data_IF_403974642598
#
_entry.id   IF_403974642598
#
_cell.length_a   1.000
_cell.length_b   1.000
_cell.length_c   1.000
_cell.angle_alpha   90.00
_cell.angle_beta   90.00
_cell.angle_gamma   90.00
#
_symmetry.space_group_name_H-M   'P 1'
#
loop_
_entity.id
_entity.type
_entity.pdbx_description
1 polymer ?
#
# COMPACT_ATOMS: atom_id res chain seq x y z
N UNK A 1 7.22 -22.67 17.78
CA UNK A 1 7.67 -21.82 17.25
C UNK A 1 7.58 -20.47 18.50
N UNK A 2 8.49 -19.43 19.08
CA UNK A 2 8.28 -18.55 19.80
C UNK A 2 8.46 -17.04 19.51
N UNK A 3 9.43 -16.89 18.17
CA UNK A 3 9.89 -15.89 18.12
C UNK A 3 10.06 -16.25 16.46
N UNK A 4 9.15 -15.00 15.67
CA UNK A 4 9.40 -14.93 13.90
C UNK A 4 10.04 -13.51 13.50
N UNK A 5 10.57 -13.51 12.89
CA UNK A 5 11.33 -12.28 12.43
C UNK A 5 10.48 -12.40 11.08
N UNK A 6 9.90 -11.35 10.28
CA UNK A 6 9.64 -11.24 9.14
C UNK A 6 10.08 -9.53 8.57
N UNK A 7 10.98 -9.73 7.35
CA UNK A 7 11.78 -8.67 6.52
C UNK A 7 10.62 -8.39 4.95
N UNK A 8 10.30 -7.30 5.23
CA UNK A 8 9.53 -6.70 3.74
C UNK A 8 10.31 -5.55 3.89
N UNK A 9 11.06 -4.92 2.46
CA UNK A 9 11.54 -3.52 2.18
C UNK A 9 11.50 -3.51 0.71
N UNK A 10 10.34 -3.64 0.64
CA UNK A 10 9.77 -3.23 -1.00
C UNK A 10 8.61 -2.03 -0.41
N UNK A 11 8.06 -1.58 -1.57
CA UNK A 11 6.83 -0.41 -1.79
C UNK A 11 6.15 -0.53 -1.23
N UNK A 12 4.74 0.19 -1.42
CA UNK A 12 3.39 0.76 -0.39
C UNK A 12 2.57 -0.75 -0.68
N UNK A 13 2.43 -0.74 -1.81
CA UNK A 13 1.54 -2.11 -2.46
C UNK A 13 2.17 -3.36 -2.22
N UNK A 14 3.38 -3.75 -2.14
CA UNK A 14 4.28 -4.93 -1.64
C UNK A 14 4.37 -5.35 -0.33
N UNK A 15 3.84 -3.90 0.62
CA UNK A 15 3.39 -4.17 2.39
C UNK A 15 1.93 -4.79 2.52
N UNK A 16 1.65 -4.09 1.58
CA UNK A 16 -0.30 -4.23 1.63
C UNK A 16 -0.38 -5.99 1.28
N UNK A 17 0.05 -6.26 -0.07
CA UNK A 17 -0.04 -7.66 0.19
C UNK A 17 0.87 -8.39 0.94
N UNK A 18 1.45 -8.02 1.71
CA UNK A 18 2.10 -8.88 3.24
C UNK A 18 1.09 -8.82 4.42
N UNK A 19 0.10 -7.99 4.61
CA UNK A 19 -0.47 -8.24 5.80
C UNK A 19 -1.61 -9.25 6.03
N UNK A 20 -2.25 -10.12 5.22
CA UNK A 20 -2.31 -11.61 4.77
C UNK A 20 -0.95 -12.73 5.43
N UNK A 21 0.09 -12.19 5.07
CA UNK A 21 0.90 -13.45 5.69
C UNK A 21 0.93 -12.76 7.29
N UNK A 22 1.19 -11.85 7.56
CA UNK A 22 1.44 -11.28 8.87
C UNK A 22 -0.31 -11.70 9.74
N UNK A 23 -1.05 -11.58 9.41
CA UNK A 23 -1.95 -11.86 10.15
C UNK A 23 -2.11 -13.94 10.00
N UNK A 24 -2.21 -14.15 9.08
CA UNK A 24 -1.88 -15.62 9.04
C UNK A 24 -1.25 -16.51 9.68
N UNK A 25 0.15 -15.73 9.86
CA UNK A 25 1.33 -16.43 11.14
C UNK A 25 0.67 -16.25 12.18
N UNK A 26 -0.25 -15.14 12.76
CA UNK A 26 -1.01 -15.30 14.21
C UNK A 26 -2.02 -15.94 13.95
N UNK A 27 -2.69 -15.64 13.24
CA UNK A 27 -3.84 -16.78 13.41
C UNK A 27 -3.67 -18.07 13.64
N UNK A 28 -2.48 -18.77 12.82
CA UNK A 28 -1.65 -20.52 12.73
C UNK A 28 -0.95 -20.30 14.40
N UNK A 29 -0.27 -19.37 14.70
CA UNK A 29 0.29 -19.36 15.86
C UNK A 29 0.17 -18.16 16.66
N UNK A 30 -1.20 -18.41 17.81
CA UNK A 30 -1.24 -17.74 18.52
C UNK A 30 -0.80 -16.60 19.35
N UNK A 31 0.61 -17.64 19.99
CA UNK A 31 1.06 -17.52 21.11
C UNK A 31 2.93 -16.65 20.18
N UNK A 32 3.07 -16.60 18.97
CA UNK A 32 4.20 -16.30 18.98
C UNK A 32 4.49 -14.88 18.62
N UNK A 33 5.61 -14.24 18.62
CA UNK A 33 6.36 -12.77 19.09
C UNK A 33 6.68 -12.78 17.45
N UNK A 34 5.78 -12.16 16.81
CA UNK A 34 5.94 -11.92 15.30
C UNK A 34 6.73 -9.98 15.30
N UNK A 35 8.40 -10.32 14.97
CA UNK A 35 8.63 -9.21 14.94
C UNK A 35 8.89 -8.81 13.40
N UNK A 36 8.53 -7.40 12.90
CA UNK A 36 8.53 -7.16 11.17
C UNK A 36 9.87 -6.38 11.59
N UNK A 37 10.69 -6.13 10.10
CA UNK A 37 11.80 -5.56 9.77
C UNK A 37 11.34 -5.04 8.09
N UNK A 38 11.02 -3.32 8.35
CA UNK A 38 10.53 -2.85 7.06
C UNK A 38 11.30 -1.60 6.97
N UNK A 39 11.37 -1.13 5.38
CA UNK A 39 12.07 0.32 5.21
C UNK A 39 11.16 1.35 5.71
N UNK A 40 11.34 2.50 5.36
CA UNK A 40 10.84 3.93 5.79
C UNK A 40 9.41 3.81 4.93
N UNK A 41 9.31 3.23 3.53
CA UNK A 41 8.37 3.54 2.92
C UNK A 41 7.11 2.64 3.29
N UNK A 42 7.55 1.58 3.83
CA UNK A 42 6.36 0.19 4.01
C UNK A 42 6.06 0.96 5.41
N UNK A 43 6.91 1.38 6.21
CA UNK A 43 6.17 2.11 7.62
C UNK A 43 4.96 2.35 8.06
N UNK A 44 5.02 2.89 7.21
CA UNK A 44 3.33 3.55 7.43
C UNK A 44 1.88 2.56 7.10
N UNK A 45 1.99 1.77 5.99
CA UNK A 45 1.54 0.78 6.08
C UNK A 45 1.52 -0.63 7.30
N UNK A 46 2.55 -0.44 8.06
CA UNK A 46 2.91 -1.74 9.00
C UNK A 46 2.20 -1.05 10.58
N UNK A 47 1.96 0.64 10.61
CA UNK A 47 1.53 0.62 11.56
C UNK A 47 0.56 0.33 12.14
N UNK A 48 0.20 0.59 13.68
CA UNK A 48 -1.22 -0.14 14.11
C UNK A 48 -1.29 -1.20 14.09
N UNK A 49 -0.92 -2.05 12.95
CA UNK A 49 -1.29 -3.42 12.98
C UNK A 49 -1.33 -4.26 13.90
N UNK A 50 -2.44 -4.78 14.30
CA UNK A 50 -2.62 -5.22 16.08
C UNK A 50 -2.24 -6.91 15.33
N UNK A 51 -1.57 -7.30 14.58
CA UNK A 51 -0.70 -9.16 14.39
C UNK A 51 0.73 -8.64 14.75
N UNK A 52 1.45 -6.84 14.94
CA UNK A 52 2.82 -7.03 14.69
C UNK A 52 2.86 -6.84 16.31
N UNK A 53 3.78 -7.31 17.14
CA UNK A 53 3.98 -7.53 18.27
C UNK A 53 5.04 -6.55 18.24
N UNK A 54 6.46 -6.15 17.47
CA UNK A 54 7.82 -5.23 17.32
C UNK A 54 7.69 -5.35 15.84
N UNK A 55 7.95 -4.08 15.90
CA UNK A 55 7.83 -2.98 14.47
C UNK A 55 9.16 -2.53 14.54
N UNK A 56 10.12 -2.98 13.45
CA UNK A 56 11.36 -1.99 13.04
C UNK A 56 11.63 -1.29 11.92
N UNK A 57 12.17 -0.42 11.81
CA UNK A 57 12.42 0.70 10.87
C UNK A 57 13.58 0.98 10.00
N UNK A 58 13.84 1.16 9.22
CA UNK A 58 15.27 0.90 8.61
C UNK A 58 15.26 1.73 7.54
N UNK A 59 16.27 2.99 7.94
CA UNK A 59 16.62 3.73 6.24
C UNK A 59 17.28 3.20 5.48
N UNK A 60 17.18 3.07 3.72
CA UNK A 60 17.83 2.95 2.99
C UNK A 60 18.83 4.52 2.80
N UNK A 61 20.03 4.19 2.62
CA UNK A 61 21.18 4.81 2.33
C UNK A 61 20.82 6.47 1.31
N UNK A 62 19.88 5.46 0.28
CA UNK A 62 19.48 7.00 -0.34
C UNK A 62 18.39 7.44 -0.63
N UNK A 63 17.37 7.33 0.34
CA UNK A 63 16.57 8.21 1.08
C UNK A 63 17.09 9.41 2.11
N UNK A 64 18.17 9.19 2.15
CA UNK A 64 18.46 10.56 3.21
C UNK A 64 17.79 11.73 3.27
N UNK A 65 17.36 12.14 4.20
CA UNK A 65 16.94 13.77 4.18
C UNK A 65 18.01 14.86 3.94
N UNK A 66 17.72 15.60 2.97
CA UNK A 66 18.86 16.50 2.88
C UNK A 66 19.52 17.41 4.22
N UNK A 67 20.80 17.23 4.51
CA UNK A 67 21.11 17.38 5.59
C UNK A 67 21.73 16.39 6.51
N UNK A 68 20.56 15.13 6.20
CA UNK A 68 21.66 13.92 7.48
C UNK A 68 22.22 13.24 6.96
N UNK A 69 23.11 13.04 8.13
CA UNK A 69 24.34 12.77 8.51
C UNK A 69 24.25 11.43 8.26
N UNK A 70 25.57 10.87 7.36
CA UNK A 70 25.44 9.26 7.14
C UNK A 70 25.40 8.28 8.28
N UNK A 71 26.41 9.21 9.12
CA UNK A 71 26.87 8.13 10.03
C UNK A 71 25.61 8.18 11.20
N UNK A 72 24.80 9.28 11.33
CA UNK A 72 23.61 8.94 12.01
C UNK A 72 22.60 7.93 11.46
N UNK A 73 22.80 8.07 10.03
CA UNK A 73 21.62 6.64 9.49
C UNK A 73 22.40 5.40 9.65
N UNK A 74 23.90 5.37 9.64
CA UNK A 74 24.77 4.35 10.35
C UNK A 74 24.32 3.79 11.44
N UNK A 75 24.58 4.52 12.13
CA UNK A 75 24.14 4.49 14.18
C UNK A 75 22.93 3.56 14.29
N UNK A 76 21.86 4.59 13.81
CA UNK A 76 20.32 4.03 13.58
C UNK A 76 20.41 2.52 13.28
N UNK A 77 21.05 2.00 12.19
CA UNK A 77 20.90 0.90 11.81
C UNK A 77 22.03 0.13 12.43
N UNK A 78 22.79 0.12 13.30
CA UNK A 78 23.59 -0.75 14.20
C UNK A 78 22.59 -0.79 15.04
N UNK A 79 22.18 0.44 16.26
CA UNK A 79 21.26 0.18 16.94
C UNK A 79 19.99 -0.89 16.75
N UNK A 80 19.32 -0.62 15.58
CA UNK A 80 18.31 -1.99 15.14
C UNK A 80 18.71 -2.77 15.30
N UNK A 81 19.75 -3.75 14.37
CA UNK A 81 20.23 -4.68 14.61
C UNK A 81 21.21 -5.48 16.21
N UNK A 82 21.44 -4.87 16.73
CA UNK A 82 21.85 -4.73 18.05
C UNK A 82 20.71 -5.28 19.09
N UNK A 83 19.39 -4.28 18.73
CA UNK A 83 18.24 -5.13 19.46
C UNK A 83 17.71 -6.15 18.96
N UNK A 84 17.76 -6.50 17.79
CA UNK A 84 17.37 -7.77 17.29
C UNK A 84 18.05 -8.96 17.44
N UNK A 85 19.06 -8.94 17.97
CA UNK A 85 20.24 -9.65 18.05
C UNK A 85 19.91 -9.85 19.46
N UNK A 86 19.43 -9.85 20.39
CA UNK A 86 18.72 -9.84 21.70
C UNK A 86 17.77 -10.96 21.71
N UNK A 87 17.27 -10.97 20.39
CA UNK A 87 16.00 -11.66 20.31
C UNK A 87 16.64 -13.01 19.66
N UNK A 88 15.88 -14.21 20.13
CA UNK A 88 16.70 -15.48 19.33
C UNK A 88 15.37 -15.85 18.08
N UNK A 89 15.35 -15.79 17.07
CA UNK A 89 14.24 -15.64 16.27
C UNK A 89 14.34 -17.53 15.43
N UNK A 90 13.15 -18.29 16.23
CA UNK A 90 13.53 -19.77 15.18
C UNK A 90 13.34 -19.85 14.21
N UNK A 91 12.37 -18.60 13.18
CA UNK A 91 12.57 -18.54 11.79
C UNK A 91 12.21 -17.18 11.15
N UNK A 92 12.74 -17.06 10.06
CA UNK A 92 12.82 -15.48 9.55
C UNK A 92 12.58 -15.63 8.25
N UNK A 93 11.49 -14.97 8.32
CA UNK A 93 10.70 -15.07 6.80
C UNK A 93 11.30 -13.65 5.94
N UNK A 94 11.87 -14.22 4.53
CA UNK A 94 12.33 -13.09 3.39
C UNK A 94 11.06 -12.87 2.66
N UNK A 95 9.85 -12.63 3.30
CA UNK A 95 8.74 -11.71 2.06
C UNK A 95 9.19 -11.12 1.35
N UNK A 96 9.61 -11.43 0.50
CA UNK A 96 10.26 -11.44 -1.43
C UNK A 96 9.73 -12.44 -2.29
N UNK A 97 8.96 -12.33 -2.64
CA UNK A 97 8.69 -13.87 -3.57
C UNK A 97 9.99 -13.77 -5.05
N UNK A 98 10.92 -13.26 -5.42
CA UNK A 98 12.19 -13.33 -6.02
C UNK A 98 13.09 -13.10 -4.89
N UNK A 99 14.31 -13.56 -5.43
CA UNK A 99 15.65 -13.59 -4.67
C UNK A 99 15.96 -12.19 -4.44
N UNK A 100 16.28 -11.95 -3.09
CA UNK A 100 16.83 -10.64 -2.37
C UNK A 100 17.80 -10.90 -1.52
N UNK A 101 19.18 -10.56 -2.61
CA UNK A 101 20.87 -10.59 -1.15
C UNK A 101 20.67 -9.36 -0.25
N UNK A 102 19.54 -8.34 -0.71
CA UNK A 102 19.66 -7.45 0.56
C UNK A 102 18.97 -7.55 1.69
N UNK A 103 17.86 -8.58 1.72
CA UNK A 103 16.72 -9.18 2.93
C UNK A 103 17.56 -10.50 3.50
N UNK A 104 18.65 -11.15 2.35
CA UNK A 104 19.34 -11.51 3.15
C UNK A 104 20.22 -11.53 4.59
N UNK A 105 20.59 -10.26 3.46
CA UNK A 105 22.26 -9.49 4.63
C UNK A 105 21.30 -9.06 5.67
N UNK A 106 19.88 -8.59 5.97
CA UNK A 106 19.41 -8.12 6.74
C UNK A 106 19.30 -9.08 8.25
N UNK A 107 18.49 -10.32 7.45
CA UNK A 107 18.21 -11.75 7.90
C UNK A 107 19.43 -11.78 9.23
N UNK A 108 20.70 -11.87 8.21
CA UNK A 108 22.22 -12.16 8.73
C UNK A 108 22.54 -11.01 9.94
N UNK A 109 22.27 -9.61 9.44
CA UNK A 109 22.84 -9.12 10.45
C UNK A 109 21.96 -9.05 11.49
N UNK A 110 20.59 -9.30 11.86
CA UNK A 110 19.56 -9.44 12.63
C UNK A 110 19.90 -10.82 13.35
N UNK A 111 20.94 -11.72 13.14
CA UNK A 111 21.61 -13.05 13.41
C UNK A 111 20.21 -14.36 13.14
N UNK A 112 19.85 -14.19 11.89
CA UNK A 112 18.96 -15.43 11.89
C UNK A 112 19.65 -16.63 11.78
N UNK A 113 18.78 -17.65 12.32
CA UNK A 113 19.64 -18.97 12.20
C UNK A 113 18.95 -19.84 11.31
N UNK A 114 17.53 -19.69 10.81
CA UNK A 114 16.69 -20.45 10.02
C UNK A 114 15.92 -19.49 9.14
N UNK A 115 16.18 -19.44 7.95
CA UNK A 115 15.77 -18.27 6.94
C UNK A 115 14.87 -19.39 6.03
N UNK A 116 13.29 -18.77 5.97
CA UNK A 116 12.99 -19.42 4.53
C UNK A 116 12.98 -17.73 3.69
N UNK A 117 13.06 -18.13 2.42
CA UNK A 117 13.06 -17.19 1.49
C UNK A 117 13.17 -17.45 -0.19
N UNK A 118 13.23 -16.82 -1.09
CA UNK A 118 12.75 -17.06 -2.67
C UNK A 118 14.41 -17.18 -2.75
N UNK A 119 14.39 -18.43 -3.12
CA UNK A 119 16.28 -18.88 -4.03
C UNK A 119 16.41 -20.25 -4.26
N UNK A 120 17.14 -20.48 -4.78
CA UNK A 120 17.72 -22.50 -4.17
C UNK A 120 18.88 -22.37 -3.78
N UNK A 121 19.66 -21.78 -3.10
CA UNK A 121 20.90 -21.68 -2.52
C UNK A 121 21.00 -22.27 -1.06
N UNK A 122 20.78 -23.42 -0.61
CA UNK A 122 20.65 -23.94 0.35
C UNK A 122 21.65 -23.96 1.58
N UNK A 123 23.01 -22.97 1.63
CA UNK A 123 24.02 -22.50 1.85
C UNK A 123 23.22 -21.29 2.81
N UNK A 124 22.55 -20.40 1.83
CA UNK A 124 22.11 -19.13 2.65
C UNK A 124 20.59 -19.21 2.70
N UNK A 125 20.20 -20.34 2.31
CA UNK A 125 18.75 -20.39 2.86
C UNK A 125 18.01 -21.68 4.34
N UNK A 126 17.19 -21.30 4.91
CA UNK A 126 17.33 -22.98 5.26
C UNK A 126 16.05 -24.06 4.62
N UNK A 127 15.54 -22.92 4.08
CA UNK A 127 14.34 -23.51 3.57
C UNK A 127 13.99 -22.78 2.48
N UNK A 128 14.74 -22.79 1.12
CA UNK A 128 14.82 -22.37 -0.09
C UNK A 128 13.12 -23.00 -0.89
N UNK A 129 13.10 -21.55 -1.81
CA UNK A 129 11.77 -21.61 -2.41
C UNK A 129 11.78 -21.17 -3.47
N UNK A 130 11.78 -22.38 -4.90
CA UNK A 130 12.37 -21.95 -6.30
C UNK A 130 10.79 -21.27 -6.54
N UNK A 131 11.42 -20.91 -8.44
CA UNK A 131 10.17 -19.84 -8.66
C UNK A 131 8.88 -20.36 -8.73
N UNK A 132 9.01 -22.18 -8.95
CA UNK A 132 7.88 -22.78 -9.01
C UNK A 132 6.67 -23.04 -7.77
N UNK A 133 7.35 -23.05 -6.61
CA UNK A 133 6.54 -22.93 -5.28
C UNK A 133 5.61 -21.80 -5.57
N UNK A 134 5.67 -20.57 -5.82
CA UNK A 134 5.20 -19.65 -6.16
C UNK A 134 3.74 -19.86 -6.79
N UNK A 135 2.52 -20.45 -6.51
CA UNK A 135 1.51 -20.63 -7.02
C UNK A 135 0.29 -19.44 -7.09
N UNK A 136 -0.33 -19.12 -8.30
CA UNK A 136 -1.00 -18.44 -7.95
C UNK A 136 -0.69 -17.41 -8.78
N UNK A 137 -1.69 -16.22 -9.44
CA UNK A 137 -1.29 -15.28 -9.95
C UNK A 137 -1.23 -14.26 -9.31
N UNK A 138 -1.93 -13.56 -7.92
CA UNK A 138 -1.49 -12.57 -7.45
C UNK A 138 -0.66 -12.27 -6.33
N UNK A 139 0.34 -11.18 -6.02
CA UNK A 139 1.06 -11.20 -5.35
C UNK A 139 0.82 -11.31 -3.78
N UNK A 140 -0.55 -11.29 -3.51
CA UNK A 140 -0.65 -11.65 -2.32
C UNK A 140 -0.50 -13.48 -2.09
N UNK A 141 -1.02 -13.61 -3.13
CA UNK A 141 -0.59 -15.47 -2.56
C UNK A 141 1.13 -15.74 -3.07
N UNK A 142 1.29 -15.25 -3.56
CA UNK A 142 2.65 -15.62 -3.78
C UNK A 142 3.61 -15.12 -2.23
N UNK A 143 3.06 -14.27 -1.67
CA UNK A 143 3.63 -13.44 -0.24
C UNK A 143 3.38 -14.78 1.12
N UNK A 144 1.87 -15.37 0.68
CA UNK A 144 1.30 -16.13 1.19
C UNK A 144 2.14 -17.52 1.62
N UNK A 145 2.52 -18.04 0.41
CA UNK A 145 3.32 -19.35 0.29
C UNK A 145 3.93 -19.56 1.07
N UNK A 146 4.84 -18.39 2.17
CA UNK A 146 5.93 -18.42 3.54
C UNK A 146 5.59 -19.17 4.28
N UNK A 147 3.74 -19.11 4.63
CA UNK A 147 3.08 -19.50 5.58
C UNK A 147 2.78 -20.90 5.21
N UNK A 148 2.20 -21.00 3.93
CA UNK A 148 1.72 -22.64 3.87
C UNK A 148 2.55 -23.62 3.60
N UNK A 149 3.96 -23.19 3.22
CA UNK A 149 5.28 -23.91 3.16
C UNK A 149 5.66 -24.55 4.64
N UNK A 150 5.63 -23.51 5.84
CA UNK A 150 6.00 -23.21 7.53
C UNK A 150 4.80 -24.29 7.86
N UNK A 151 3.76 -24.01 7.09
CA UNK A 151 2.08 -24.83 8.01
C UNK A 151 1.06 -25.28 6.84
N UNK A 152 1.52 -26.17 6.30
CA UNK A 152 0.76 -26.86 5.28
C UNK A 152 -0.94 -27.09 5.27
N UNK A 153 -1.14 -26.85 6.50
CA UNK A 153 -2.76 -26.79 7.02
C UNK A 153 -2.75 -24.98 7.57
N UNK A 154 -2.15 -24.52 7.06
CA UNK A 154 -2.43 -22.88 7.58
C UNK A 154 -3.69 -22.50 7.07
N UNK A 155 -4.97 -21.30 7.76
CA UNK A 155 -5.88 -20.88 7.02
C UNK A 155 -5.98 -20.38 5.77
N UNK A 156 -7.22 -20.10 5.39
CA UNK A 156 -7.28 -19.23 4.11
C UNK A 156 -6.53 -18.50 4.46
N UNK A 157 -6.32 -17.35 3.22
CA UNK A 157 -5.41 -16.38 2.86
C UNK A 157 -6.63 -15.05 3.63
N UNK A 158 -6.23 -14.40 4.42
CA UNK A 158 -7.05 -13.14 4.72
C UNK A 158 -6.83 -12.21 4.03
N UNK A 159 -8.06 -11.07 4.23
CA UNK A 159 -8.09 -10.18 3.36
C UNK A 159 -6.81 -9.04 3.84
N UNK A 160 -6.56 -8.09 2.66
CA UNK A 160 -5.48 -6.90 3.17
C UNK A 160 -5.95 -5.77 3.99
N UNK A 161 -5.18 -5.83 5.09
CA UNK A 161 -5.50 -4.72 5.96
C UNK A 161 -4.87 -3.47 6.13
N UNK A 162 -5.31 -2.35 6.36
CA UNK A 162 -4.51 -1.42 6.94
C UNK A 162 -5.04 -0.35 8.15
N UNK A 163 -4.52 0.25 9.12
CA UNK A 163 -5.08 0.49 10.37
C UNK A 163 -4.72 1.84 10.43
N UNK A 164 -5.79 3.00 11.23
CA UNK A 164 -5.48 4.07 11.48
C UNK A 164 -6.09 3.85 13.15
N UNK A 165 -5.00 5.11 14.32
CA UNK A 165 -5.51 4.81 15.07
C UNK A 165 -6.77 6.15 15.71
N UNK A 166 -6.95 6.20 16.65
CA UNK A 166 -8.89 7.08 16.94
C UNK A 166 -8.01 8.23 16.81
N UNK A 167 -6.51 8.76 17.11
CA UNK A 167 -5.96 10.00 16.59
C UNK A 167 -6.31 10.52 15.45
N UNK A 168 -5.49 9.79 14.36
CA UNK A 168 -5.46 9.75 12.84
C UNK A 168 -6.79 10.16 12.39
N UNK A 169 -7.64 9.35 12.58
CA UNK A 169 -9.23 9.39 12.59
C UNK A 169 -9.78 10.69 12.64
N UNK A 170 -9.87 11.35 13.70
CA UNK A 170 -10.11 12.31 14.30
C UNK A 170 -9.33 13.86 14.08
N UNK A 171 -7.96 13.47 13.27
CA UNK A 171 -7.19 14.20 12.57
C UNK A 171 -8.09 14.67 11.63
N UNK A 172 -8.62 13.75 10.69
CA UNK A 172 -9.10 13.53 9.38
C UNK A 172 -10.42 14.16 9.32
N UNK A 173 -11.29 14.00 10.58
CA UNK A 173 -12.60 14.11 10.86
C UNK A 173 -12.28 16.34 10.97
N UNK A 174 -11.35 16.41 11.54
CA UNK A 174 -11.13 18.07 11.73
C UNK A 174 -10.74 18.81 10.68
N UNK A 175 -10.01 18.08 9.64
CA UNK A 175 -10.04 18.68 9.07
C UNK A 175 -10.55 19.20 7.70
N UNK A 176 -11.41 18.22 7.45
CA UNK A 176 -13.32 17.90 7.00
C UNK A 176 -14.08 19.21 7.11
N UNK A 177 -14.29 18.72 8.66
CA UNK A 177 -15.16 19.33 9.67
C UNK A 177 -16.26 20.73 8.65
N UNK A 178 -15.26 21.74 8.35
CA UNK A 178 -16.14 22.68 8.03
C UNK A 178 -16.13 23.08 6.60
N UNK A 179 -15.82 22.14 5.96
CA UNK A 179 -16.13 21.41 4.59
C UNK A 179 -16.96 20.79 3.87
N UNK A 180 -17.24 19.71 4.67
CA UNK A 180 -17.89 18.91 4.45
C UNK A 180 -19.27 18.19 5.68
N UNK A 181 -20.81 18.61 5.24
CA UNK A 181 -21.61 18.27 6.13
C UNK A 181 -21.76 16.60 6.57
N UNK A 182 -22.31 16.54 7.69
CA UNK A 182 -22.23 15.21 8.31
C UNK A 182 -23.25 14.32 7.49
N UNK A 183 -24.46 14.09 6.89
CA UNK A 183 -24.46 13.84 5.73
C UNK A 183 -24.19 13.57 4.57
N UNK A 184 -23.22 14.30 4.23
CA UNK A 184 -22.88 14.37 3.06
C UNK A 184 -22.04 12.87 2.30
N UNK A 185 -22.34 12.58 0.93
CA UNK A 185 -21.42 11.41 1.08
C UNK A 185 -20.17 11.75 0.19
N UNK A 186 -19.35 11.49 0.78
CA UNK A 186 -17.93 11.33 0.66
C UNK A 186 -16.79 10.26 -0.37
N UNK A 187 -16.31 11.21 -1.52
CA UNK A 187 -15.98 10.34 -2.62
C UNK A 187 -14.42 10.77 -2.79
N UNK A 188 -13.24 9.54 -2.98
CA UNK A 188 -12.02 10.03 -3.51
C UNK A 188 -11.84 9.90 -5.15
N UNK A 189 -10.85 10.71 -5.36
CA UNK A 189 -10.02 10.99 -6.36
C UNK A 189 -8.50 11.12 -6.55
N UNK A 190 -7.75 9.99 -6.62
CA UNK A 190 -6.56 10.19 -6.92
C UNK A 190 -5.74 10.21 -8.01
N UNK A 191 -4.99 11.17 -8.50
CA UNK A 191 -4.82 11.68 -9.36
C UNK A 191 -3.11 11.59 -10.30
N UNK A 192 -2.54 11.11 -8.52
CA UNK A 192 -1.29 10.68 -9.18
C UNK A 192 -0.35 9.27 -9.40
N UNK A 193 0.35 9.06 -10.15
CA UNK A 193 1.19 8.06 -10.72
C UNK A 193 2.27 7.94 -11.36
N UNK A 194 3.28 7.18 -11.13
CA UNK A 194 4.68 7.89 -11.22
C UNK A 194 4.70 7.13 -13.11
N UNK A 195 4.28 6.17 -13.72
CA UNK A 195 3.87 5.67 -14.94
C UNK A 195 3.25 6.56 -15.63
N UNK A 196 3.74 7.26 -16.66
CA UNK A 196 3.15 8.62 -17.86
C UNK A 196 1.75 7.57 -17.89
N UNK A 197 1.91 6.64 -18.53
CA UNK A 197 0.80 5.41 -19.56
C UNK A 197 -0.40 5.01 -18.24
N UNK A 198 0.09 5.26 -16.71
CA UNK A 198 -1.26 5.30 -15.56
C UNK A 198 -1.76 6.57 -15.53
N UNK A 199 -1.72 7.37 -15.88
CA UNK A 199 -1.65 8.75 -15.78
C UNK A 199 -3.45 9.24 -16.73
N UNK A 200 -4.51 8.82 -16.38
CA UNK A 200 -5.74 9.47 -17.26
C UNK A 200 -5.81 10.53 -17.15
N UNK A 201 -6.55 11.68 -17.99
CA UNK A 201 -6.07 12.94 -18.62
C UNK A 201 -6.89 13.93 -17.39
N UNK A 202 -6.30 15.48 -17.25
CA UNK A 202 -7.16 15.96 -16.38
C UNK A 202 -8.70 16.61 -16.80
N UNK A 203 -8.62 16.02 -18.04
CA UNK A 203 -10.28 16.70 -18.46
C UNK A 203 -11.73 15.63 -17.79
N UNK A 204 -10.50 14.24 -18.59
CA UNK A 204 -11.79 13.04 -18.22
C UNK A 204 -11.62 13.31 -16.51
N UNK A 205 -11.08 13.58 -15.65
CA UNK A 205 -10.89 13.48 -13.99
C UNK A 205 -12.05 14.48 -14.19
N UNK A 206 -12.06 16.33 -14.79
CA UNK A 206 -12.87 16.87 -14.55
C UNK A 206 -14.39 16.16 -14.82
N UNK A 207 -14.37 15.81 -15.67
CA UNK A 207 -15.97 15.29 -16.42
C UNK A 207 -16.25 14.38 -15.24
N UNK A 208 -15.49 13.26 -15.07
CA UNK A 208 -15.75 12.24 -14.43
C UNK A 208 -16.16 12.84 -12.18
N UNK A 209 -15.45 13.82 -12.20
CA UNK A 209 -15.88 14.73 -11.32
C UNK A 209 -17.47 15.52 -11.35
N UNK A 210 -17.76 15.57 -12.33
CA UNK A 210 -18.76 16.76 -12.71
C UNK A 210 -20.30 15.76 -12.63
N UNK A 211 -20.02 14.66 -13.29
CA UNK A 211 -21.08 13.76 -12.93
C UNK A 211 -20.96 13.15 -12.18
N UNK A 212 -19.92 12.94 -10.95
CA UNK A 212 -20.19 12.87 -9.57
C UNK A 212 -21.15 13.55 -8.47
N UNK A 213 -20.73 14.82 -9.08
CA UNK A 213 -21.17 16.24 -8.45
C UNK A 213 -22.53 16.69 -8.86
N UNK A 214 -23.31 15.32 -9.36
CA UNK A 214 -24.54 15.87 -9.70
C UNK A 214 -25.41 15.35 -8.74
N UNK A 215 -25.37 14.62 -8.02
CA UNK A 215 -25.91 13.94 -6.93
C UNK A 215 -25.37 15.48 -5.46
N UNK A 216 -26.52 15.88 -5.35
CA UNK A 216 -26.31 17.73 -4.10
C UNK A 216 -25.91 16.62 -3.38
N UNK A 217 -25.75 15.75 -2.55
CA UNK A 217 -24.71 15.49 -1.07
C UNK A 217 -22.91 14.88 -1.13
N UNK A 218 -22.95 14.93 -3.03
CA UNK A 218 -21.75 14.13 -3.12
C UNK A 218 -20.81 15.34 -2.78
N UNK A 219 -19.62 15.20 -2.00
CA UNK A 219 -18.31 15.54 -1.80
C UNK A 219 -17.15 14.88 -2.71
N UNK A 220 -16.26 15.31 -3.08
CA UNK A 220 -14.71 14.95 -3.73
C UNK A 220 -14.09 15.11 -2.85
N UNK A 221 -12.89 14.34 -2.87
CA UNK A 221 -11.88 14.49 -2.20
C UNK A 221 -10.43 14.16 -3.14
N UNK A 222 -9.47 15.29 -3.28
CA UNK A 222 -9.08 15.10 -4.56
C UNK A 222 -7.60 14.72 -3.72
N UNK A 223 -6.82 13.95 -4.26
CA UNK A 223 -5.68 13.40 -3.72
C UNK A 223 -4.37 13.93 -4.41
N UNK A 224 -3.10 14.01 -4.40
CA UNK A 224 -1.99 13.59 -4.86
C UNK A 224 -0.91 13.74 -4.09
N UNK A 225 0.18 13.65 -4.64
CA UNK A 225 1.63 13.93 -4.10
C UNK A 225 2.10 15.17 -4.64
N UNK A 226 2.21 16.21 -3.62
CA UNK A 226 3.00 17.02 -3.99
C UNK A 226 4.51 17.22 -4.07
N UNK A 227 5.15 17.92 -4.78
CA UNK A 227 6.27 17.74 -5.37
C UNK A 227 7.19 17.76 -4.07
N UNK A 228 7.75 16.75 -4.07
CA UNK A 228 9.14 16.15 -2.80
C UNK A 228 8.43 16.03 -1.47
N UNK A 229 6.95 15.74 -1.17
CA UNK A 229 6.51 15.09 -1.04
C UNK A 229 6.72 14.13 0.31
N UNK A 230 7.13 12.75 -0.88
CA UNK A 230 7.53 11.72 -0.39
C UNK A 230 9.30 11.25 -0.77
N UNK A 231 9.19 11.54 -1.77
CA UNK A 231 10.53 11.63 -2.83
C UNK A 231 10.88 12.85 -3.10
N UNK A 232 12.39 13.57 -2.86
CA UNK A 232 12.82 14.86 -3.38
C UNK A 232 12.91 14.98 -4.93
N UNK A 233 13.15 13.90 -4.99
CA UNK A 233 12.91 13.79 -6.95
C UNK A 233 11.74 13.62 -7.47
N UNK A 234 10.54 13.34 -6.52
CA UNK A 234 9.34 13.28 -7.34
C UNK A 234 9.25 15.06 -8.29
N UNK A 235 8.76 14.49 -9.03
CA UNK A 235 8.02 15.97 -10.18
C UNK A 235 6.71 16.59 -9.79
N UNK A 236 5.98 15.32 -8.69
CA UNK A 236 4.54 15.82 -7.93
C UNK A 236 3.92 15.83 -8.90
N UNK A 237 2.41 15.92 -8.57
CA UNK A 237 1.03 16.08 -9.68
C UNK A 237 0.54 17.75 -8.90
N UNK A 238 1.29 18.50 -8.86
CA UNK A 238 0.69 20.01 -7.71
C UNK A 238 0.41 20.71 -9.43
N UNK A 239 0.44 20.71 -10.85
CA UNK A 239 0.19 21.50 -11.62
C UNK A 239 -0.94 20.97 -12.29
N UNK A 240 -1.15 19.73 -12.42
CA UNK A 240 -1.79 18.63 -12.92
C UNK A 240 -3.67 18.81 -11.90
N UNK A 241 -3.55 18.92 -10.80
CA UNK A 241 -4.27 19.48 -9.20
C UNK A 241 -4.70 20.53 -9.65
N UNK A 242 -3.75 21.23 -9.64
CA UNK A 242 -4.52 23.10 -10.09
C UNK A 242 -5.34 23.01 -11.02
N UNK A 243 -4.89 22.40 -12.18
CA UNK A 243 -5.74 22.47 -13.59
C UNK A 243 -7.19 21.78 -13.29
N UNK A 244 -6.84 20.91 -12.10
CA UNK A 244 -8.13 19.99 -12.06
C UNK A 244 -8.96 21.14 -11.36
N UNK A 245 -8.52 21.25 -10.48
CA UNK A 245 -9.60 22.34 -9.13
C UNK A 245 -9.93 23.32 -10.73
N UNK A 246 -9.36 23.97 -11.26
CA UNK A 246 -9.78 25.53 -12.00
C UNK A 246 -10.66 24.76 -13.03
N UNK A 247 -10.75 23.68 -13.56
CA UNK A 247 -11.76 23.16 -14.61
C UNK A 247 -13.24 22.50 -13.71
N UNK A 248 -12.91 21.94 -12.67
CA UNK A 248 -14.07 21.28 -11.97
C UNK A 248 -15.00 22.67 -11.18
N UNK A 249 -13.85 23.53 -10.97
CA UNK A 249 -14.62 24.84 -9.96
C UNK A 249 -15.92 25.06 -8.99
N UNK A 250 -15.59 23.69 -7.90
CA UNK A 250 -17.03 23.60 -7.54
C UNK A 250 -16.20 23.16 -5.69
N UNK A 251 -16.89 24.14 -4.64
CA UNK A 251 -16.55 24.53 -3.68
C UNK A 251 -16.67 22.71 -3.16
N UNK A 252 -17.14 21.64 -3.29
CA UNK A 252 -17.83 20.53 -2.78
C UNK A 252 -16.64 19.82 -3.77
N UNK A 253 -15.67 19.97 -4.34
CA UNK A 253 -14.43 19.67 -5.07
C UNK A 253 -13.64 19.92 -3.90
N UNK A 254 -12.45 18.92 -3.02
CA UNK A 254 -11.73 19.62 -2.10
C UNK A 254 -10.39 18.92 -2.13
N UNK A 255 -9.64 20.04 -2.15
CA UNK A 255 -8.27 19.51 -1.98
C UNK A 255 -7.75 19.06 -1.08
N UNK A 256 -7.12 17.67 -1.23
CA UNK A 256 -6.41 17.44 0.42
C UNK A 256 -5.06 16.64 -0.24
N UNK A 257 -4.08 17.64 -0.26
CA UNK A 257 -3.01 17.24 -0.49
C UNK A 257 -2.41 16.45 1.01
N UNK A 258 -1.45 15.15 0.47
CA UNK A 258 -1.11 14.61 1.29
C UNK A 258 0.45 14.70 1.52
N UNK A 259 1.00 14.75 2.66
CA UNK A 259 2.31 15.08 2.83
C UNK A 259 3.01 13.75 3.32
N UNK A 260 2.24 12.90 4.07
CA UNK A 260 2.81 11.59 4.22
C UNK A 260 1.58 10.14 4.11
N UNK A 261 2.09 9.04 3.78
CA UNK A 261 1.24 7.48 3.23
C UNK A 261 0.36 7.90 4.73
N UNK A 262 0.55 8.38 5.72
CA UNK A 262 -0.81 8.05 7.02
C UNK A 262 -1.96 9.18 6.43
N UNK A 263 -1.17 10.35 6.23
CA UNK A 263 -2.76 11.13 5.89
C UNK A 263 -3.51 10.84 4.67
N UNK A 264 -2.71 10.27 3.73
CA UNK A 264 -3.36 9.65 2.34
C UNK A 264 -4.17 8.21 3.20
N UNK A 265 -3.78 7.84 4.07
CA UNK A 265 -4.77 6.41 4.63
C UNK A 265 -5.92 7.27 5.39
N UNK A 266 -6.13 7.70 6.05
CA UNK A 266 -6.70 8.66 6.95
C UNK A 266 -7.90 9.52 5.72
N UNK A 267 -7.53 9.74 4.99
CA UNK A 267 -8.24 10.95 4.00
C UNK A 267 -9.00 9.79 3.12
N UNK A 268 -8.57 8.48 2.25
CA UNK A 268 -8.81 7.61 1.90
C UNK A 268 -10.02 6.78 2.53
N UNK A 269 -9.72 6.71 3.92
CA UNK A 269 -10.67 5.74 5.25
C UNK A 269 -12.16 6.83 5.21
N UNK A 270 -12.16 8.48 4.80
CA UNK A 270 -13.29 9.08 4.76
C UNK A 270 -14.27 9.05 3.57
N UNK A 271 -13.29 8.06 2.84
CA UNK A 271 -14.59 7.78 1.49
C UNK A 271 -15.33 6.61 1.30
N UNK A 272 -16.19 6.93 0.24
CA UNK A 272 -17.01 5.56 0.37
C UNK A 272 -16.90 5.18 -0.76
N UNK A 273 -16.34 5.57 -1.93
CA UNK A 273 -15.82 4.97 -3.24
C UNK A 273 -14.78 6.18 -3.63
N UNK A 274 -13.27 5.12 -4.01
CA UNK A 274 -12.26 6.18 -5.02
C UNK A 274 -12.26 5.91 -6.45
N UNK A 275 -11.91 6.73 -7.05
CA UNK A 275 -10.73 6.53 -8.47
C UNK A 275 -9.90 6.92 -8.19
N UNK A 276 -9.20 5.65 -8.86
CA UNK A 276 -7.41 6.02 -9.01
C UNK A 276 -6.81 5.18 -9.85
N UNK A 277 -5.83 5.01 -10.70
CA UNK A 277 -5.01 4.38 -10.94
C UNK A 277 -4.34 3.21 -10.12
N UNK A 278 -3.56 2.43 -10.77
CA UNK A 278 -2.99 0.73 -10.44
C UNK A 278 -1.65 2.09 -9.45
N UNK A 279 -1.12 1.67 -8.49
CA UNK A 279 -0.37 1.87 -7.68
C UNK A 279 -0.86 1.92 -6.07
N UNK A 280 0.35 2.30 -4.87
CA UNK A 280 0.27 2.55 -3.55
C UNK A 280 -1.39 2.86 -2.88
N UNK A 281 -2.16 3.50 -3.65
CA UNK A 281 -3.04 4.08 -3.38
C UNK A 281 -4.05 3.01 -3.92
N UNK A 282 -4.23 2.48 -4.50
CA UNK A 282 -5.46 1.27 -4.99
C UNK A 282 -5.03 0.04 -3.92
N UNK A 283 -3.73 -0.34 -3.79
CA UNK A 283 -3.52 -1.07 -2.38
C UNK A 283 -4.19 -0.68 -1.02
N UNK A 284 -3.91 0.59 -0.81
CA UNK A 284 -4.36 1.47 0.41
C UNK A 284 -5.65 1.33 0.63
N UNK A 285 -6.52 1.67 -0.65
CA UNK A 285 -8.32 1.56 -0.78
C UNK A 285 -8.90 0.05 -0.77
N UNK A 286 -8.19 -0.50 -1.17
CA UNK A 286 -8.20 -2.10 -0.57
C UNK A 286 -8.59 -2.50 0.42
N UNK A 287 -7.58 -2.32 1.08
CA UNK A 287 -6.45 -2.45 2.53
C UNK A 287 -7.58 -1.60 3.84
N UNK A 288 -8.64 -0.66 3.19
CA UNK A 288 -9.38 -0.21 4.10
C UNK A 288 -11.25 -0.82 3.41
N UNK A 289 -11.06 -1.29 2.79
CA UNK A 289 -11.93 -1.73 2.21
C UNK A 289 -13.13 -1.12 1.62
N UNK A 290 -12.68 0.24 0.80
CA UNK A 290 -13.53 0.77 0.00
C UNK A 290 -14.10 0.65 -1.61
N UNK A 291 -15.29 0.79 -2.43
CA UNK A 291 -15.53 0.26 -3.29
C UNK A 291 -14.49 1.01 -4.13
N UNK A 292 -13.71 0.77 -4.84
CA UNK A 292 -12.62 1.05 -6.23
C UNK A 292 -12.78 1.36 -7.55
N UNK A 293 -12.88 2.35 -8.48
CA UNK A 293 -12.41 2.25 -9.70
C UNK A 293 -10.96 2.16 -10.00
N UNK A 294 -10.62 1.27 -10.57
CA UNK A 294 -8.99 1.32 -10.80
C UNK A 294 -8.79 1.42 -12.24
N UNK A 295 -7.78 2.49 -12.85
CA UNK A 295 -6.95 2.43 -14.12
C UNK A 295 -5.82 1.79 -13.64
N UNK A 296 -6.04 0.85 -15.04
CA UNK A 296 -4.17 -0.09 -15.31
C UNK A 296 -3.56 0.32 -16.43
N UNK A 297 -2.90 0.75 -16.36
CA UNK A 297 -1.94 0.71 -17.45
C UNK A 297 -1.32 -0.47 -18.07
N UNK A 298 -0.04 -0.28 -18.45
CA UNK A 298 0.99 -1.18 -18.85
C UNK A 298 1.26 -2.79 -17.73
N UNK A 299 0.26 -2.03 -16.35
CA UNK A 299 0.68 -3.32 -15.52
C UNK A 299 -0.02 -5.03 -15.57
N UNK A 300 0.11 -5.77 -15.52
CA UNK A 300 -0.53 -6.79 -15.06
C UNK A 300 -1.95 -7.22 -13.91
N UNK A 301 -2.87 -6.81 -14.55
CA UNK A 301 -3.57 -6.42 -13.65
C UNK A 301 -4.22 -8.39 -12.81
N UNK A 302 -3.55 -9.18 -13.67
CA UNK A 302 -4.15 -10.49 -12.60
C UNK A 302 -3.16 -10.77 -11.42
N UNK A 303 -1.75 -9.90 -11.52
CA UNK A 303 -0.71 -10.16 -10.46
C UNK A 303 -1.29 -8.83 -9.27
N UNK A 304 -1.31 -7.86 -9.62
CA UNK A 304 -1.93 -6.97 -8.47
C UNK A 304 -2.77 -6.36 -8.81
N UNK A 305 -4.53 -6.95 -9.13
CA UNK A 305 -5.31 -6.40 -8.80
C UNK A 305 -6.01 -6.01 -7.08
N UNK A 306 -6.71 -4.97 -6.87
CA UNK A 306 -6.98 -4.96 -5.36
C UNK A 306 -7.48 -6.62 -4.83
N UNK A 307 -6.84 -6.93 -3.88
CA UNK A 307 -7.21 -8.10 -3.19
C UNK A 307 -8.73 -8.18 -1.98
N UNK A 308 -9.10 -6.86 -1.60
CA UNK A 308 -10.07 -6.84 -1.07
C UNK A 308 -10.97 -5.85 -0.89
N UNK A 309 -12.42 -5.73 -0.72
CA UNK A 309 -13.27 -4.98 -1.03
C UNK A 309 -13.70 -4.89 -2.85
N UNK A 310 -14.48 -3.98 -2.90
CA UNK A 310 -15.69 -4.21 -4.35
C UNK A 310 -15.08 -3.23 -5.23
N UNK A 311 -14.61 -3.72 -6.56
CA UNK A 311 -13.74 -3.09 -7.65
C UNK A 311 -14.21 -3.24 -8.69
N UNK A 312 -14.25 -2.31 -9.66
CA UNK A 312 -13.78 -2.51 -10.96
C UNK A 312 -12.30 -2.02 -11.65
N UNK A 313 -12.09 -3.13 -12.83
CA UNK A 313 -10.69 -2.53 -12.99
C UNK A 313 -11.17 -1.98 -14.75
N UNK A 314 -10.36 -1.17 -14.73
CA UNK A 314 -10.60 -0.70 -16.26
C UNK A 314 -9.03 -0.50 -16.87
N UNK A 315 -8.49 -1.43 -18.39
CA UNK A 315 -7.51 -1.60 -18.88
C UNK A 315 -7.70 -0.99 -20.23
N UNK A 316 -7.24 -0.66 -20.91
CA UNK A 316 -7.16 -0.50 -22.46
C UNK A 316 -6.49 -1.11 -22.91
N UNK A 317 -6.79 -1.60 -24.66
CA UNK A 317 -6.02 -2.91 -24.90
C UNK A 317 -4.78 -2.04 -25.51
N UNK A 318 -4.51 -0.50 -25.71
CA UNK A 318 -2.92 0.00 -25.46
C UNK A 318 -1.93 -0.19 -24.42
N UNK A 319 -2.66 -0.54 -22.99
CA UNK A 319 -1.88 -0.48 -22.11
C UNK A 319 -1.23 1.64 -21.48
N UNK A 320 -2.84 2.26 -22.35
CA UNK A 320 -1.89 3.44 -21.65
C UNK A 320 -3.35 4.34 -20.71
N UNK A 321 -3.70 4.53 -19.74
CA UNK A 321 -5.06 4.96 -19.07
C UNK A 321 -5.70 6.17 -20.06
N UNK A 322 -4.97 6.88 -20.71
CA UNK A 322 -5.33 7.95 -21.63
C UNK A 322 -6.58 7.26 -22.60
N UNK A 323 -6.58 5.95 -22.92
CA UNK A 323 -7.45 5.37 -23.74
C UNK A 323 -9.12 5.13 -23.31
N UNK A 324 -8.74 5.56 -21.98
CA UNK A 324 -10.21 4.79 -21.18
C UNK A 324 -11.01 5.92 -21.26
N UNK A 325 -12.30 5.78 -22.06
CA UNK A 325 -13.64 6.63 -21.91
C UNK A 325 -13.92 7.54 -20.37
N UNK A 326 -14.49 8.53 -20.20
CA UNK A 326 -15.22 8.86 -18.85
C UNK A 326 -16.56 8.22 -18.91
N UNK A 327 -16.92 7.68 -20.26
CA UNK A 327 -18.09 6.66 -20.42
C UNK A 327 -18.18 5.00 -19.65
N UNK A 328 -17.13 4.69 -19.92
CA UNK A 328 -16.35 3.21 -19.19
C UNK A 328 -15.95 3.80 -17.86
N UNK A 329 -15.37 4.86 -17.36
CA UNK A 329 -15.26 4.96 -16.26
C UNK A 329 -16.23 5.04 -15.54
N UNK A 330 -17.66 6.05 -16.04
CA UNK A 330 -18.24 6.51 -15.30
C UNK A 330 -19.51 4.98 -15.26
N UNK A 331 -20.04 4.35 -16.23
CA UNK A 331 -20.55 3.03 -16.10
C UNK A 331 -19.68 2.29 -14.55
N UNK A 332 -18.50 1.96 -14.99
CA UNK A 332 -18.02 1.28 -13.95
C UNK A 332 -18.43 1.79 -12.32
N UNK A 333 -18.34 2.97 -12.01
CA UNK A 333 -18.64 3.83 -10.91
C UNK A 333 -19.74 3.48 -10.58
N UNK A 334 -21.27 3.79 -11.49
CA UNK A 334 -22.27 3.73 -11.02
C UNK A 334 -22.71 2.07 -10.86
N UNK A 335 -21.84 0.96 -11.70
CA UNK A 335 -22.42 -0.32 -11.40
C UNK A 335 -21.95 -0.54 -9.74
N UNK A 336 -20.61 -0.31 -9.53
CA UNK A 336 -20.32 0.07 -7.80
C UNK A 336 -20.95 0.66 -6.67
N UNK A 337 -21.78 1.80 -6.87
CA UNK A 337 -22.08 2.44 -5.85
C UNK A 337 -23.23 1.69 -6.04
N UNK A 338 -24.31 1.17 -7.02
CA UNK A 338 -25.32 0.38 -7.02
C UNK A 338 -25.15 -1.24 -6.16
N UNK A 339 -23.95 -2.21 -6.01
CA UNK A 339 -23.74 -2.99 -5.37
C UNK A 339 -23.85 -2.45 -3.99
N UNK A 340 -24.58 -3.38 -3.12
CA UNK A 340 -25.18 -3.39 -1.63
C UNK A 340 -23.83 -3.77 -0.60
#
# INVERSE_FOLDING_TARGET
MKNILLIRRDNIGDMVCTTPLIEGIKRTWPDVKLTVLVNKVAQDVALNNPYIDELYVYKKSKHREKGESALKVYLQRLKIFFALRKTTFDMTILANPVPCKYSLRLATMAGAKKIIGAGTNPAELTIPLAKEDFNGAHQVEHTFTYLTKLAPSAVAIPEVNVYLSPQEKGEAEKRLADKIPQDARVYGVHISSRSVKRRWPVESYAQIIEKILQDPKAHVLLFWSPQGALDPNDVGDSARMQSLLQQVNSPRAIAYPTSSIRELIAGLDRCEQVLCSDGGQMHITAALHKKQVVFFGDTNAAAWHPWSGQYAILQSASGDCADISVDEAWAAWQKLQAAS
#
